data_IF_039096329032
#
_entry.id   IF_039096329032
#
_cell.length_a   1.000
_cell.length_b   1.000
_cell.length_c   1.000
_cell.angle_alpha   90.00
_cell.angle_beta   90.00
_cell.angle_gamma   90.00
#
_symmetry.space_group_name_H-M   'P 1'
#
loop_
_entity.id
_entity.type
_entity.pdbx_description
1 polymer ?
#
# COMPACT_ATOMS: atom_id res chain seq x y z
N UNK A 1 -15.16 -3.95 -3.09
CA UNK A 1 -14.38 -4.40 -2.42
C UNK A 1 -12.84 -4.41 -2.74
N UNK A 2 -13.04 -4.30 -4.56
CA UNK A 2 -11.29 -4.01 -4.63
C UNK A 2 -9.70 -2.89 -4.04
N UNK A 3 -10.72 -2.53 -3.74
CA UNK A 3 -9.40 -1.39 -2.40
C UNK A 3 -9.27 -2.09 -0.97
N UNK A 4 -9.74 -2.98 -0.64
CA UNK A 4 -9.87 -3.77 1.21
C UNK A 4 -8.38 -4.19 0.69
N UNK A 5 -7.51 -5.12 -0.61
CA UNK A 5 -6.37 -5.30 -0.57
C UNK A 5 -5.37 -4.65 -1.04
N UNK A 6 -5.20 -3.51 -1.47
CA UNK A 6 -4.61 -2.71 -1.76
C UNK A 6 -4.35 -1.52 -1.21
N UNK A 7 -4.59 -0.03 -1.60
CA UNK A 7 -4.25 1.05 -0.87
C UNK A 7 -4.74 0.90 0.47
N UNK A 8 -5.60 0.35 1.19
CA UNK A 8 -6.43 0.69 2.42
C UNK A 8 -5.32 -0.29 3.31
N UNK A 9 -4.79 -1.86 2.71
CA UNK A 9 -3.92 -2.62 4.02
C UNK A 9 -2.53 -2.40 3.38
N UNK A 10 -2.29 -2.12 2.44
CA UNK A 10 -0.75 -1.69 2.56
C UNK A 10 -0.48 -0.75 1.88
N UNK A 11 -0.99 0.43 1.75
CA UNK A 11 -0.55 2.07 1.50
C UNK A 11 0.39 2.41 0.45
N UNK A 12 1.51 1.90 0.86
CA UNK A 12 2.98 2.34 -0.30
C UNK A 12 2.42 0.54 -0.83
N UNK A 13 3.25 0.15 -2.02
CA UNK A 13 3.68 -0.30 -2.50
C UNK A 13 5.03 -0.12 -3.17
N UNK A 14 6.11 -0.96 -2.47
CA UNK A 14 7.94 -0.65 -2.67
C UNK A 14 8.13 -0.59 -4.15
N UNK A 15 7.55 -1.19 -5.17
CA UNK A 15 8.06 -1.01 -6.57
C UNK A 15 7.46 0.32 -7.38
N UNK A 16 6.77 0.64 -6.30
CA UNK A 16 5.69 1.89 -7.04
C UNK A 16 6.04 3.58 -5.98
N UNK A 17 7.28 2.97 -5.12
CA UNK A 17 7.82 4.82 -4.42
C UNK A 17 8.26 5.40 -5.22
N UNK A 18 8.63 5.53 -6.85
CA UNK A 18 9.08 6.42 -7.38
C UNK A 18 8.04 7.50 -7.95
N UNK A 19 6.17 7.19 -7.49
CA UNK A 19 4.97 7.73 -7.91
C UNK A 19 4.86 8.32 -6.83
N UNK A 20 5.54 8.48 -5.44
CA UNK A 20 5.29 9.56 -4.72
C UNK A 20 6.36 10.55 -3.97
N UNK A 21 6.05 11.14 -3.66
CA UNK A 21 6.86 12.40 -2.70
C UNK A 21 6.82 11.98 -1.25
N UNK A 22 7.91 12.13 -0.78
CA UNK A 22 7.64 12.44 1.02
C UNK A 22 8.17 13.48 1.43
N UNK A 23 7.25 14.03 2.50
CA UNK A 23 7.97 15.50 2.99
C UNK A 23 8.09 14.65 4.63
N UNK A 24 9.03 15.05 5.20
CA UNK A 24 9.58 14.79 6.70
C UNK A 24 8.75 15.60 7.67
N UNK A 25 7.84 15.21 8.38
CA UNK A 25 6.57 15.72 9.35
C UNK A 25 7.97 15.89 10.49
N UNK A 26 8.20 14.86 11.38
CA UNK A 26 8.85 15.17 12.82
C UNK A 26 9.16 13.31 12.97
N UNK A 27 9.14 13.65 14.55
CA UNK A 27 8.96 12.20 15.29
C UNK A 27 7.75 12.61 15.81
N UNK A 28 7.00 10.93 16.35
CA UNK A 28 6.27 11.20 17.02
C UNK A 28 6.43 9.73 18.18
N UNK A 29 6.03 9.44 19.39
CA UNK A 29 6.12 8.36 20.18
C UNK A 29 4.61 7.80 19.79
N UNK A 30 4.17 6.82 19.82
CA UNK A 30 2.98 5.65 19.76
C UNK A 30 3.40 4.49 20.93
N UNK A 31 2.60 4.48 22.23
CA UNK A 31 2.97 3.43 22.90
C UNK A 31 4.52 3.38 23.37
N UNK A 32 5.13 2.47 23.19
CA UNK A 32 6.47 2.09 23.46
C UNK A 32 7.39 2.38 22.34
N UNK A 33 7.18 2.87 21.00
CA UNK A 33 7.83 3.01 19.95
C UNK A 33 8.21 4.77 19.37
N UNK A 34 9.32 4.50 18.74
CA UNK A 34 10.00 5.79 17.98
C UNK A 34 9.74 6.20 16.58
N UNK A 35 8.95 7.02 15.91
CA UNK A 35 8.66 6.63 14.97
C UNK A 35 9.21 7.90 13.67
N UNK A 36 9.81 8.14 12.80
CA UNK A 36 9.31 8.90 11.74
C UNK A 36 8.14 9.20 11.10
N UNK A 37 7.83 10.70 11.07
CA UNK A 37 6.49 10.93 10.11
C UNK A 37 7.07 11.53 9.10
N UNK A 38 5.89 10.78 8.15
CA UNK A 38 6.12 11.31 6.53
C UNK A 38 4.65 11.68 6.07
N UNK A 39 4.30 12.84 5.57
CA UNK A 39 3.30 12.78 4.55
C UNK A 39 3.40 12.58 3.16
N UNK A 40 2.73 11.58 2.42
CA UNK A 40 2.90 11.08 1.27
C UNK A 40 1.69 11.28 0.46
N UNK A 41 2.52 11.97 -1.29
CA UNK A 41 1.79 12.35 -2.01
C UNK A 41 2.05 11.73 -3.39
N UNK A 42 0.95 11.22 -3.95
CA UNK A 42 1.08 11.06 -5.09
C UNK A 42 1.34 11.83 -6.23
N UNK A 43 2.47 11.91 -7.00
CA UNK A 43 3.18 13.07 -8.12
C UNK A 43 2.16 12.64 -8.88
N UNK A 44 1.49 12.12 -9.39
CA UNK A 44 0.27 11.55 -10.69
C UNK A 44 -0.83 13.29 -10.28
N UNK A 45 -0.77 13.41 -8.94
CA UNK A 45 -1.50 14.74 -8.85
C UNK A 45 -1.17 16.22 -8.99
N UNK A 46 0.00 15.74 -9.17
CA UNK A 46 0.64 17.13 -9.97
C UNK A 46 0.84 17.28 -11.32
N UNK A 47 0.19 16.20 -12.42
CA UNK A 47 0.60 16.10 -13.89
C UNK A 47 -1.30 16.24 -13.89
N UNK A 48 -1.57 17.03 -14.63
CA UNK A 48 -2.93 17.79 -14.92
C UNK A 48 -3.04 16.84 -15.95
N UNK A 49 -2.24 16.70 -17.17
CA UNK A 49 -2.03 15.57 -18.53
C UNK A 49 -2.24 14.19 -18.10
N UNK A 50 -2.19 13.54 -17.19
CA UNK A 50 -1.89 12.34 -16.50
C UNK A 50 -3.77 12.31 -16.34
N UNK A 51 -3.69 13.32 -15.39
CA UNK A 51 -4.69 13.17 -14.28
C UNK A 51 -6.10 13.39 -15.00
N UNK A 52 -6.37 14.30 -16.33
CA UNK A 52 -7.07 14.11 -17.13
C UNK A 52 -7.24 13.31 -18.01
N UNK A 53 -6.13 12.20 -18.09
CA UNK A 53 -6.08 11.12 -18.85
C UNK A 53 -7.35 9.59 -18.09
N UNK A 54 -6.65 9.63 -16.39
CA UNK A 54 -7.42 8.47 -15.66
C UNK A 54 -8.42 9.58 -15.79
N UNK A 55 -8.85 10.38 -15.58
CA UNK A 55 -10.34 10.60 -15.42
C UNK A 55 -11.34 10.17 -16.96
N UNK A 56 -10.27 10.49 -17.88
CA UNK A 56 -11.07 9.70 -19.58
C UNK A 56 -11.55 8.31 -19.17
N UNK A 57 -10.38 7.78 -18.58
CA UNK A 57 -10.56 6.42 -18.59
C UNK A 57 -11.52 6.04 -17.51
N UNK A 58 -11.59 6.55 -16.82
CA UNK A 58 -12.73 6.71 -15.76
C UNK A 58 -11.76 5.97 -14.68
N UNK A 59 -10.43 5.61 -14.34
CA UNK A 59 -9.94 4.96 -13.28
C UNK A 59 -9.64 5.73 -11.98
N UNK A 60 -10.27 5.74 -10.73
CA UNK A 60 -9.77 6.17 -9.59
C UNK A 60 -9.52 5.33 -8.61
N UNK A 61 -9.20 6.14 -7.92
CA UNK A 61 -7.88 5.67 -6.39
C UNK A 61 -6.47 4.85 -7.32
N UNK A 62 -6.01 4.01 -6.75
CA UNK A 62 -4.78 3.16 -6.57
C UNK A 62 -3.45 3.57 -6.46
N UNK A 63 -3.47 5.12 -5.84
CA UNK A 63 -2.71 5.24 -5.15
C UNK A 63 -3.07 6.05 -3.64
N UNK A 64 -2.17 5.92 -2.90
CA UNK A 64 -2.16 6.41 -1.24
C UNK A 64 -1.80 7.84 -1.25
N UNK A 65 -2.59 9.03 -0.54
CA UNK A 65 -2.24 9.77 -0.10
C UNK A 65 -2.47 9.83 1.11
N UNK A 66 -1.69 10.82 2.18
CA UNK A 66 -1.91 10.49 3.83
C UNK A 66 -0.88 10.84 4.32
N UNK A 67 -0.77 10.00 5.47
CA UNK A 67 -0.08 9.90 6.96
C UNK A 67 1.01 8.50 7.00
N UNK A 68 2.33 8.48 7.00
CA UNK A 68 2.97 6.90 7.46
C UNK A 68 3.55 7.37 8.73
N UNK A 69 3.57 6.36 9.45
CA UNK A 69 4.75 6.54 11.09
C UNK A 69 5.60 5.28 10.67
N UNK A 70 6.95 5.26 10.78
CA UNK A 70 8.10 4.52 10.32
C UNK A 70 8.52 4.27 11.88
N UNK A 71 8.85 2.91 12.01
CA UNK A 71 9.84 2.58 12.86
C UNK A 71 11.24 3.57 12.63
N UNK A 72 11.88 4.09 14.01
CA UNK A 72 12.97 4.59 14.03
C UNK A 72 14.35 4.17 14.02
N UNK A 73 13.83 2.13 14.18
CA UNK A 73 14.84 1.41 14.28
C UNK A 73 15.03 0.22 13.01
N UNK A 74 13.57 -0.25 12.77
CA UNK A 74 14.22 -1.37 11.69
C UNK A 74 13.36 -0.67 10.09
N UNK A 75 12.73 0.72 10.26
CA UNK A 75 12.07 1.77 8.95
C UNK A 75 11.16 1.00 8.25
N UNK A 76 10.42 0.17 9.28
CA UNK A 76 9.10 -0.57 8.72
C UNK A 76 8.08 0.68 9.28
N UNK A 77 6.89 0.37 8.19
CA UNK A 77 5.57 1.02 8.45
C UNK A 77 4.73 0.23 9.41
N UNK A 78 4.57 0.85 11.07
CA UNK A 78 3.99 0.77 11.48
C UNK A 78 2.20 1.15 11.38
N UNK A 79 2.39 2.23 10.94
CA UNK A 79 0.82 3.06 10.55
C UNK A 79 0.75 3.74 9.81
N UNK A 80 -0.47 3.87 8.77
CA UNK A 80 -0.51 4.62 7.72
C UNK A 80 -2.45 5.02 7.69
N UNK A 81 -2.44 6.41 7.60
CA UNK A 81 -3.57 7.03 7.86
C UNK A 81 -3.82 7.74 6.55
N UNK A 82 -4.40 7.43 5.51
CA UNK A 82 -4.63 8.04 4.48
C UNK A 82 -6.16 7.83 3.58
N UNK A 83 -6.13 8.16 2.18
CA UNK A 83 -6.83 7.72 1.34
C UNK A 83 -6.57 7.41 0.15
N UNK A 84 -7.42 6.64 -0.47
CA UNK A 84 -7.45 6.45 -2.13
C UNK A 84 -7.62 7.59 -3.30
N UNK A 85 -6.77 7.90 -3.67
CA UNK A 85 -6.70 8.94 -5.12
C UNK A 85 -6.03 8.45 -6.46
N UNK A 86 -6.30 9.24 -7.34
CA UNK A 86 -7.56 10.75 -7.44
C UNK A 86 -9.06 9.90 -7.13
N UNK A 87 -9.82 11.15 -6.65
CA UNK A 87 -11.58 10.91 -6.68
C UNK A 87 -11.99 11.83 -7.73
N UNK A 88 -13.04 11.07 -8.43
CA UNK A 88 -14.13 11.66 -9.88
C UNK A 88 -15.14 11.65 -9.06
N UNK A 89 -15.64 10.44 -9.28
CA UNK A 89 -17.34 9.86 -9.20
C UNK A 89 -17.38 9.22 -7.75
N UNK A 90 -16.25 8.68 -7.55
CA UNK A 90 -15.94 7.38 -6.74
C UNK A 90 -15.19 8.28 -5.33
N UNK A 91 -15.80 8.25 -3.78
CA UNK A 91 -15.15 8.61 -3.33
C UNK A 91 -14.32 7.50 -2.22
N UNK A 92 -13.54 7.72 -1.36
CA UNK A 92 -13.02 7.03 -0.54
C UNK A 92 -12.67 7.26 0.68
N UNK A 93 -12.98 6.25 2.03
CA UNK A 93 -12.89 6.78 3.06
C UNK A 93 -11.08 7.17 3.14
N UNK A 94 -10.79 8.30 4.56
CA UNK A 94 -10.09 8.45 5.36
C UNK A 94 -9.68 6.94 6.29
N UNK A 95 -9.02 6.17 5.53
CA UNK A 95 -8.49 5.34 6.74
C UNK A 95 -7.23 4.97 7.40
N UNK A 96 -7.02 4.22 8.55
CA UNK A 96 -6.14 4.05 9.54
C UNK A 96 -5.67 2.64 9.57
N UNK A 97 -4.50 2.22 9.02
CA UNK A 97 -4.12 0.69 8.99
C UNK A 97 -3.27 0.85 10.09
N UNK A 98 -3.20 0.01 11.26
CA UNK A 98 -1.83 -0.51 12.03
C UNK A 98 -1.25 -1.49 11.58
N UNK A 99 0.17 -2.30 11.50
CA UNK A 99 0.58 -3.14 11.57
C UNK A 99 1.21 -3.69 12.53
N UNK A 100 1.30 -4.75 13.05
CA UNK A 100 2.48 -5.33 13.65
C UNK A 100 3.02 -6.55 13.17
N UNK A 101 4.51 -6.42 13.51
CA UNK A 101 5.25 -7.45 13.54
C UNK A 101 4.64 -8.58 13.79
N UNK A 102 4.81 -10.05 12.94
CA UNK A 102 4.47 -11.43 12.26
C UNK A 102 5.61 -11.69 11.97
N UNK A 103 6.21 -13.09 13.31
CA UNK A 103 7.51 -14.16 13.25
C UNK A 103 8.89 -13.03 13.35
N UNK A 104 8.29 -12.19 13.90
CA UNK A 104 9.73 -10.92 14.62
C UNK A 104 10.34 -10.72 12.93
N UNK A 105 9.57 -10.64 12.37
CA UNK A 105 10.64 -10.39 10.74
C UNK A 105 9.94 -8.98 9.77
N UNK A 106 8.42 -9.27 10.17
CA UNK A 106 7.52 -8.69 8.54
C UNK A 106 6.59 -8.25 9.14
N UNK A 107 6.28 -6.76 9.21
CA UNK A 107 5.40 -5.85 9.45
C UNK A 107 3.87 -5.91 8.78
N UNK A 108 3.26 -6.69 9.36
CA UNK A 108 1.72 -6.94 8.03
C UNK A 108 0.86 -6.38 9.00
N UNK A 109 -0.20 -5.74 7.89
CA UNK A 109 -1.39 -4.85 8.56
C UNK A 109 -2.43 -6.00 9.80
N UNK A 110 -2.63 -5.83 10.41
CA UNK A 110 -3.67 -6.12 11.32
C UNK A 110 -4.79 -5.69 11.45
N UNK A 111 -4.85 -4.31 11.27
CA UNK A 111 -6.40 -3.62 11.97
C UNK A 111 -6.43 -2.66 10.90
N UNK A 112 -7.20 -2.19 9.98
CA UNK A 112 -7.78 -1.18 9.17
C UNK A 112 -8.87 -0.84 9.63
N UNK A 113 -9.40 0.77 10.16
CA UNK A 113 -10.80 1.42 10.24
C UNK A 113 -10.61 2.75 9.79
N UNK A 114 -11.44 2.74 9.48
CA UNK A 114 -12.49 4.65 8.41
C UNK A 114 -13.82 4.46 9.43
N UNK A 115 -14.04 5.85 9.63
CA UNK A 115 -14.90 6.68 9.78
C UNK A 115 -15.28 8.04 9.33
N UNK A 116 -15.85 8.24 8.36
CA UNK A 116 -15.99 9.37 7.62
C UNK A 116 -17.17 9.53 6.52
N UNK A 117 -17.60 10.90 6.43
CA UNK A 117 -18.61 11.14 5.74
C UNK A 117 -18.36 11.13 4.12
N UNK A 118 -18.93 10.34 3.20
CA UNK A 118 -18.51 10.73 2.29
C UNK A 118 -19.31 11.52 1.28
N UNK A 119 -19.17 12.89 0.90
CA UNK A 119 -19.66 13.74 0.08
C UNK A 119 -19.83 13.80 -1.56
N UNK A 120 -20.63 13.51 -1.96
CA UNK A 120 -20.73 13.11 -3.73
C UNK A 120 -20.70 14.90 -4.01
N UNK A 121 -20.63 14.86 -5.27
CA UNK A 121 -20.79 16.15 -6.38
C UNK A 121 -22.38 16.62 -6.23
N UNK A 122 -22.97 15.52 -6.33
CA UNK A 122 -25.00 15.83 -5.93
C UNK A 122 -25.23 16.48 -4.77
N UNK A 123 -24.70 16.79 -3.58
CA UNK A 123 -24.71 17.11 -2.38
C UNK A 123 -25.00 15.77 -1.37
N UNK A 124 -26.02 14.61 -1.89
CA UNK A 124 -25.70 13.79 -1.51
C UNK A 124 -24.65 13.19 -0.28
N UNK A 125 -24.26 12.82 0.78
CA UNK A 125 -23.44 12.13 1.75
C UNK A 125 -24.03 10.76 2.57
N UNK A 126 -22.92 10.45 2.36
CA UNK A 126 -23.16 8.70 2.90
C UNK A 126 -21.89 8.72 4.38
N UNK A 127 -23.12 8.58 4.96
CA UNK A 127 -21.61 7.97 6.41
C UNK A 127 -21.42 6.21 6.48
N UNK A 128 -19.73 6.24 6.38
CA UNK A 128 -18.98 5.15 5.90
C UNK A 128 -18.21 5.00 6.94
N UNK A 129 -18.32 3.53 7.60
CA UNK A 129 -17.62 3.23 8.51
C UNK A 129 -17.34 1.56 8.29
N UNK A 130 -15.99 1.40 8.76
CA UNK A 130 -15.25 0.32 8.44
C UNK A 130 -14.34 -0.29 9.42
N UNK A 131 -14.74 -1.26 10.01
CA UNK A 131 -13.53 -2.04 10.68
C UNK A 131 -13.10 -3.56 9.94
N UNK A 132 -11.68 -4.08 9.61
CA UNK A 132 -11.01 -4.69 9.30
C UNK A 132 -10.08 -5.35 10.43
N UNK A 133 -10.24 -6.47 10.47
CA UNK A 133 -8.70 -7.38 11.30
C UNK A 133 -8.58 -8.52 10.41
N UNK A 134 -7.08 -8.39 10.56
CA UNK A 134 -6.43 -9.58 9.44
C UNK A 134 -5.86 -10.46 10.44
N UNK A 135 -6.24 -11.66 10.36
CA UNK A 135 -5.75 -12.72 11.75
C UNK A 135 -5.37 -14.02 10.83
N UNK A 136 -4.49 -14.81 11.13
CA UNK A 136 -3.75 -16.14 11.05
C UNK A 136 -3.17 -15.97 9.98
N UNK A 137 -2.37 -15.38 10.21
CA UNK A 137 -0.94 -14.92 8.94
C UNK A 137 -0.11 -16.37 9.09
N UNK A 138 -0.15 -17.37 8.24
CA UNK A 138 0.50 -18.34 7.97
C UNK A 138 1.57 -17.95 6.71
N UNK A 139 3.04 -18.69 6.94
CA UNK A 139 3.63 -18.70 6.07
C UNK A 139 3.24 -19.46 5.11
N UNK A 140 3.05 -19.34 3.84
CA UNK A 140 3.31 -20.61 2.98
C UNK A 140 4.36 -20.98 2.57
N UNK A 141 4.24 -22.88 3.24
CA UNK A 141 5.00 -23.71 3.11
C UNK A 141 5.26 -24.68 2.14
N UNK A 142 5.18 -23.82 0.77
CA UNK A 142 5.32 -24.53 -0.82
C UNK A 142 6.06 -23.76 -1.45
N UNK A 143 6.18 -24.39 -2.73
CA UNK A 143 7.11 -23.27 -3.94
C UNK A 143 6.35 -22.98 -4.87
N UNK A 144 5.74 -21.93 -4.40
CA UNK A 144 4.99 -20.85 -5.79
C UNK A 144 6.15 -20.56 -6.84
N UNK A 145 5.44 -21.26 -8.32
CA UNK A 145 6.03 -20.75 -9.34
C UNK A 145 5.12 -19.47 -9.45
N UNK A 146 5.60 -18.10 -9.50
CA UNK A 146 4.71 -17.15 -10.31
C UNK A 146 5.55 -16.40 -11.65
N UNK A 147 4.08 -17.36 -12.35
CA UNK A 147 4.22 -17.48 -13.94
C UNK A 147 3.65 -15.83 -13.97
N UNK A 148 4.90 -15.05 -14.05
CA UNK A 148 4.05 -13.51 -15.01
C UNK A 148 4.05 -13.85 -16.30
N UNK A 149 2.55 -13.87 -16.23
CA UNK A 149 1.71 -13.97 -17.48
C UNK A 149 1.75 -12.77 -18.79
N UNK A 150 2.53 -12.44 -19.19
CA UNK A 150 3.23 -12.29 -20.50
C UNK A 150 2.25 -11.75 -21.19
N UNK A 151 1.74 -10.54 -22.17
CA UNK A 151 1.23 -10.42 -23.09
C UNK A 151 0.59 -11.44 -23.82
N UNK A 152 -0.44 -11.35 -24.57
CA UNK A 152 -0.74 -12.25 -25.62
C UNK A 152 -0.28 -12.39 -27.09
N UNK A 153 0.98 -12.92 -27.40
CA UNK A 153 1.16 -13.32 -28.77
C UNK A 153 2.60 -13.85 -28.59
N UNK A 154 2.91 -15.08 -29.45
CA UNK A 154 3.83 -16.24 -29.58
C UNK A 154 3.93 -17.19 -27.97
N UNK A 155 3.03 -18.22 -28.93
CA UNK A 155 3.64 -19.69 -28.12
C UNK A 155 4.45 -19.96 -29.04
N UNK A 156 5.71 -20.01 -28.93
CA UNK A 156 6.45 -21.73 -29.19
C UNK A 156 7.82 -21.20 -28.20
N UNK A 157 8.35 -21.83 -27.22
CA UNK A 157 9.59 -22.55 -26.75
C UNK A 157 9.15 -23.93 -26.57
N UNK A 158 9.82 -24.75 -26.39
CA UNK A 158 9.25 -26.20 -26.34
C UNK A 158 10.93 -26.42 -25.72
N UNK A 159 11.88 -25.91 -25.02
CA UNK A 159 13.10 -26.34 -24.70
C UNK A 159 14.33 -25.26 -23.97
N UNK A 160 13.69 -24.17 -22.96
CA UNK A 160 14.25 -23.86 -21.88
C UNK A 160 14.41 -24.84 -20.38
N UNK A 161 15.42 -24.83 -19.56
CA UNK A 161 15.04 -25.17 -18.51
C UNK A 161 15.09 -24.47 -17.72
N UNK A 162 14.71 -24.48 -16.38
CA UNK A 162 13.91 -23.64 -15.56
C UNK A 162 15.44 -22.99 -14.74
N UNK A 163 15.41 -21.35 -15.07
CA UNK A 163 16.51 -20.52 -14.58
C UNK A 163 16.41 -21.37 -13.14
N UNK A 164 17.64 -21.10 -13.00
CA UNK A 164 17.75 -21.10 -10.79
C UNK A 164 17.23 -19.84 -10.41
N UNK A 165 16.70 -20.06 -9.02
CA UNK A 165 16.00 -18.98 -8.46
C UNK A 165 17.24 -18.09 -7.88
N UNK A 166 17.14 -16.45 -8.40
CA UNK A 166 17.97 -15.92 -7.97
C UNK A 166 18.31 -16.02 -6.53
N UNK A 167 19.65 -15.41 -5.88
CA UNK A 167 20.05 -15.75 -4.60
C UNK A 167 19.05 -14.31 -3.61
N UNK A 168 18.30 -15.16 -3.39
CA UNK A 168 17.50 -14.11 -1.69
C UNK A 168 18.70 -12.41 -0.95
N UNK A 169 18.10 -11.40 -0.96
CA UNK A 169 18.80 -10.63 -0.22
C UNK A 169 19.13 -11.50 1.19
N UNK A 170 20.23 -11.21 1.73
CA UNK A 170 20.32 -11.22 3.14
C UNK A 170 19.55 -10.40 3.90
N UNK A 171 19.16 -11.28 5.22
CA UNK A 171 18.80 -10.21 6.37
C UNK A 171 19.60 -9.24 6.41
N UNK A 172 19.48 -8.03 6.49
CA UNK A 172 20.68 -7.04 7.28
C UNK A 172 21.06 -7.74 8.48
N UNK A 173 22.64 -8.26 8.94
CA UNK A 173 22.88 -8.23 9.87
C UNK A 173 22.91 -7.03 11.27
N UNK A 174 21.87 -7.93 12.35
CA UNK A 174 22.17 -7.13 13.43
C UNK A 174 23.53 -7.03 14.00
N UNK A 175 23.63 -6.05 14.35
CA UNK A 175 24.94 -6.09 14.82
C UNK A 175 24.57 -6.36 16.65
N UNK A 176 25.31 -6.90 17.46
CA UNK A 176 24.91 -7.03 18.97
C UNK A 176 25.57 -5.47 20.04
#
# INVERSE_FOLDING_TARGET
>A
IEDLGGVQAFSLEASKLGDYTFAYVGKEKIDELNLYVFDVTPKILSDPKRLEALKREKKEGGYFQGRIWVDDRDYQIVKARGKSVPQFKQRFPTFETYREQIDGKYWFPTYTYADDELTFKGGESIHFRMRIRFTDFERLRGRAHVIEEGTPGDVNDKDNPPAKPAPQPSPPKVKP
#
